data_IF_615910787137
#
_entry.id   IF_615910787137
#
_cell.length_a   1.000
_cell.length_b   1.000
_cell.length_c   1.000
_cell.angle_alpha   90.00
_cell.angle_beta   90.00
_cell.angle_gamma   90.00
#
_symmetry.space_group_name_H-M   'P 1'
#
loop_
_entity.id
_entity.type
_entity.pdbx_description
1 polymer ?
#
# COMPACT_ATOMS: atom_id res chain seq x y z
N UNK A 1 -11.93 8.81 -12.60
CA UNK A 1 -10.21 9.67 -12.89
C UNK A 1 -9.31 9.34 -12.19
N UNK A 2 -8.63 7.86 -13.03
CA UNK A 2 -7.77 7.20 -12.92
C UNK A 2 -6.75 7.76 -13.87
N UNK A 3 -5.42 6.96 -13.43
CA UNK A 3 -4.00 6.89 -14.14
C UNK A 3 -3.79 8.22 -14.48
N UNK A 4 -4.07 9.76 -14.03
CA UNK A 4 -3.26 10.57 -13.41
C UNK A 4 -1.87 10.97 -12.93
N UNK A 5 -1.43 10.05 -12.47
CA UNK A 5 -0.53 10.18 -11.11
C UNK A 5 -1.01 10.76 -9.61
N UNK A 6 -2.08 10.95 -9.57
CA UNK A 6 -2.29 11.83 -8.29
C UNK A 6 -2.11 10.44 -7.53
N UNK A 7 -2.09 9.15 -7.32
CA UNK A 7 -1.83 8.33 -6.34
C UNK A 7 -0.32 8.00 -6.24
N UNK A 8 0.47 8.18 -6.98
CA UNK A 8 1.68 8.42 -7.12
C UNK A 8 2.81 9.35 -6.02
N UNK A 9 2.26 10.87 -6.75
CA UNK A 9 2.46 11.81 -5.58
C UNK A 9 1.93 11.89 -4.34
N UNK A 10 1.22 11.40 -3.86
CA UNK A 10 0.25 11.43 -2.54
C UNK A 10 1.35 10.18 -1.95
N UNK A 11 1.61 9.23 -2.56
CA UNK A 11 2.40 8.14 -1.73
C UNK A 11 3.77 8.86 -2.01
N UNK A 12 4.06 9.29 -2.75
CA UNK A 12 6.00 9.62 -2.55
C UNK A 12 5.88 10.97 -1.35
N UNK A 13 4.75 11.89 -1.31
CA UNK A 13 4.83 12.37 0.02
C UNK A 13 4.74 11.55 1.41
N UNK A 14 4.05 10.71 1.42
CA UNK A 14 3.49 9.99 2.61
C UNK A 14 4.56 9.17 2.88
N UNK A 15 5.86 8.80 2.15
CA UNK A 15 6.66 7.44 2.50
C UNK A 15 7.89 8.68 2.65
N UNK A 16 7.73 9.41 1.87
CA UNK A 16 9.08 10.70 2.48
C UNK A 16 8.84 11.42 3.63
N UNK A 17 7.73 11.99 3.82
CA UNK A 17 7.12 12.10 5.64
C UNK A 17 7.62 10.99 6.84
N UNK A 18 7.02 9.75 6.24
CA UNK A 18 7.29 8.48 7.35
C UNK A 18 8.59 8.77 7.32
N UNK A 19 9.64 8.73 6.83
CA UNK A 19 10.89 8.79 6.37
C UNK A 19 11.78 9.53 7.54
N UNK A 20 11.31 10.92 7.43
CA UNK A 20 11.72 12.09 8.25
C UNK A 20 11.22 12.03 9.49
N UNK A 21 10.12 11.32 9.57
CA UNK A 21 9.89 10.70 11.11
C UNK A 21 10.47 9.61 11.84
N UNK A 22 11.43 8.76 11.13
CA UNK A 22 11.91 7.50 11.19
C UNK A 22 10.85 6.68 11.62
N UNK A 23 9.08 6.58 10.85
CA UNK A 23 8.58 5.98 11.42
C UNK A 23 7.88 4.40 10.47
N UNK A 24 7.54 3.50 10.70
CA UNK A 24 7.33 2.59 9.67
C UNK A 24 5.76 2.78 9.18
N UNK A 25 5.52 2.31 8.52
CA UNK A 25 4.05 2.56 7.72
C UNK A 25 3.15 1.20 7.35
N UNK A 26 2.25 1.27 7.32
CA UNK A 26 1.18 -0.14 7.33
C UNK A 26 0.23 0.34 6.08
N UNK A 27 0.03 -0.64 4.83
CA UNK A 27 -1.74 -0.06 4.50
C UNK A 27 -2.44 -1.56 4.27
N UNK A 28 -3.42 -1.13 3.83
CA UNK A 28 -4.53 -2.34 3.18
C UNK A 28 -4.67 -2.18 1.67
N UNK A 29 -3.69 -2.50 0.53
CA UNK A 29 -4.27 -3.08 -0.20
C UNK A 29 -5.13 -3.66 -1.54
N UNK A 30 -5.78 -3.65 -2.21
CA UNK A 30 -6.41 -4.46 -3.24
C UNK A 30 -5.42 -4.82 -4.26
N UNK A 31 -5.97 -5.92 -5.03
CA UNK A 31 -5.37 -6.27 -6.01
C UNK A 31 -4.98 -5.48 -6.77
N UNK A 32 -4.76 -4.18 -7.12
CA UNK A 32 -4.84 -3.32 -8.41
C UNK A 32 -3.59 -2.53 -7.45
N UNK A 33 -3.88 -2.41 -6.69
CA UNK A 33 -3.06 -0.98 -5.70
C UNK A 33 -1.64 -1.76 -5.48
N UNK A 34 -1.33 -3.11 -5.77
CA UNK A 34 -0.29 -3.72 -5.09
C UNK A 34 0.81 -3.40 -6.07
N UNK A 35 0.93 -3.17 -7.14
CA UNK A 35 1.90 -2.48 -7.70
C UNK A 35 2.48 -1.71 -7.13
N UNK A 36 2.05 -0.64 -7.33
CA UNK A 36 2.14 1.08 -6.96
C UNK A 36 2.75 0.78 -5.43
N UNK A 37 2.32 -0.08 -4.06
CA UNK A 37 2.84 -0.13 -3.21
C UNK A 37 4.20 -0.41 -3.17
N UNK A 38 4.27 -1.94 -3.79
CA UNK A 38 5.67 -2.50 -4.12
C UNK A 38 6.51 -1.29 -4.63
N UNK A 39 6.71 -0.31 -5.81
CA UNK A 39 7.39 0.95 -6.04
C UNK A 39 8.03 1.68 -4.79
N UNK A 40 7.25 1.44 -4.13
CA UNK A 40 7.69 2.51 -2.75
C UNK A 40 7.92 1.89 -1.66
N UNK A 41 8.39 0.69 -1.98
CA UNK A 41 8.88 -0.11 -0.92
C UNK A 41 7.88 -1.19 -0.02
N UNK A 42 6.86 -1.10 0.48
CA UNK A 42 6.21 -1.95 0.80
C UNK A 42 6.19 -3.91 0.30
N UNK A 43 5.77 -4.12 2.06
CA UNK A 43 6.35 -5.45 1.71
C UNK A 43 4.53 -5.90 2.31
N UNK A 44 4.54 -7.42 1.50
CA UNK A 44 3.47 -8.19 2.05
C UNK A 44 3.80 -8.37 3.21
N UNK A 45 2.77 -8.23 4.26
CA UNK A 45 2.86 -9.35 5.43
C UNK A 45 1.56 -10.21 5.61
N UNK A 46 0.43 -10.23 5.28
CA UNK A 46 -0.31 -11.15 5.41
C UNK A 46 -1.61 -10.70 4.21
N UNK A 47 -2.78 -11.45 3.68
CA UNK A 47 -3.81 -11.44 3.26
C UNK A 47 -5.09 -12.35 3.73
N UNK A 48 -5.69 -11.02 3.79
CA UNK A 48 -7.61 -11.46 4.48
C UNK A 48 -8.35 -11.89 3.05
N UNK A 49 -8.74 -12.77 3.00
CA UNK A 49 -10.10 -13.01 1.98
C UNK A 49 -10.93 -13.00 2.82
N UNK A 50 -12.52 -11.99 2.35
CA UNK A 50 -13.61 -12.06 2.71
C UNK A 50 -14.39 -12.34 2.23
N UNK A 51 -15.60 -12.90 2.89
CA UNK A 51 -17.06 -13.65 2.30
C UNK A 51 -16.88 -14.29 1.11
N UNK A 52 -17.64 -15.17 0.60
CA UNK A 52 -17.93 -16.36 -0.25
C UNK A 52 -18.70 -16.20 -1.43
N UNK A 53 -18.57 -16.82 -2.13
CA UNK A 53 -19.49 -16.36 -3.74
C UNK A 53 -19.12 -14.93 -4.41
N UNK A 54 -19.99 -15.04 -5.04
CA UNK A 54 -20.08 -13.66 -6.04
C UNK A 54 -19.23 -12.30 -5.37
N UNK A 55 -19.60 -11.97 -4.00
CA UNK A 55 -19.01 -11.07 -3.35
C UNK A 55 -17.64 -11.11 -2.85
N UNK A 56 -17.25 -12.27 -3.14
CA UNK A 56 -15.66 -12.60 -2.42
C UNK A 56 -14.20 -11.43 -2.91
N UNK A 57 -13.81 -11.19 -1.64
CA UNK A 57 -12.35 -10.12 -2.06
C UNK A 57 -11.31 -10.26 -1.22
N UNK A 58 -10.38 -10.08 -1.39
CA UNK A 58 -9.39 -9.78 -0.65
C UNK A 58 -8.48 -8.30 -0.71
N UNK A 59 -7.94 -8.45 0.69
CA UNK A 59 -7.40 -7.47 1.12
C UNK A 59 -6.00 -8.07 1.32
N UNK A 60 -4.84 -7.35 1.20
CA UNK A 60 -3.48 -7.84 1.19
C UNK A 60 -2.74 -6.40 2.49
N UNK A 61 -2.38 -6.98 2.94
CA UNK A 61 -1.68 -6.09 4.33
C UNK A 61 -0.52 -5.51 3.66
N UNK A 62 0.04 -4.58 4.00
CA UNK A 62 1.55 -4.43 3.87
C UNK A 62 2.36 -3.54 4.51
N UNK A 63 3.38 -3.31 5.26
CA UNK A 63 4.12 -2.82 5.59
C UNK A 63 5.60 -2.30 4.83
N UNK A 64 5.98 -0.88 5.64
CA UNK A 64 7.62 -0.38 5.00
C UNK A 64 7.71 0.05 6.12
N UNK A 65 9.54 -0.33 6.15
CA UNK A 65 10.01 0.45 7.75
C UNK A 65 10.62 1.98 6.79
N UNK A 66 11.08 3.08 7.69
CA UNK A 66 11.00 3.93 7.63
C UNK A 66 12.32 3.84 6.87
N UNK A 67 13.19 4.84 5.73
CA UNK A 67 14.44 4.84 5.25
C UNK A 67 15.13 5.95 5.43
N UNK A 68 16.56 6.09 6.23
CA UNK A 68 17.27 7.09 6.53
C UNK A 68 17.48 7.68 5.40
#
# INVERSE_FOLDING_TARGET
HQRIGAGALIMAHIVQHADALGLPTYLEATAQGLMLYKKYGFQRVGTLNVGEGDHAFSITFMTRLARP
#
